data_IF_972837808101
#
_entry.id   IF_972837808101
#
_cell.length_a   1.000
_cell.length_b   1.000
_cell.length_c   1.000
_cell.angle_alpha   90.00
_cell.angle_beta   90.00
_cell.angle_gamma   90.00
#
_symmetry.space_group_name_H-M   'P 1'
#
loop_
_entity.id
_entity.type
_entity.pdbx_description
1 polymer ?
#
# COMPACT_ATOMS: atom_id res chain seq x y z
N UNK A 1 10.09 46.52 -21.52
CA UNK A 1 10.41 45.97 -20.52
C UNK A 1 10.48 44.73 -20.44
N UNK A 2 11.21 43.55 -20.15
CA UNK A 2 11.33 42.32 -19.62
C UNK A 2 11.21 42.70 -17.99
N UNK A 3 10.39 41.49 -17.63
CA UNK A 3 10.10 40.88 -16.29
C UNK A 3 11.69 39.71 -15.94
N UNK A 4 12.16 40.23 -14.43
CA UNK A 4 13.32 39.49 -14.04
C UNK A 4 13.02 38.69 -13.67
N UNK A 5 11.51 38.52 -12.65
CA UNK A 5 10.74 37.47 -11.77
C UNK A 5 9.86 37.33 -11.44
N UNK A 6 9.45 36.57 -11.51
CA UNK A 6 7.63 35.93 -11.32
C UNK A 6 7.23 35.54 -9.73
N UNK A 7 6.35 36.40 -9.03
CA UNK A 7 5.99 35.69 -7.93
C UNK A 7 4.58 34.76 -8.02
N UNK A 8 4.85 33.38 -7.52
CA UNK A 8 3.50 32.46 -7.81
C UNK A 8 3.41 32.07 -6.29
N UNK A 9 1.62 32.11 -6.48
CA UNK A 9 0.99 31.51 -5.15
C UNK A 9 0.33 30.60 -5.54
N UNK A 10 0.50 29.17 -4.61
CA UNK A 10 -0.14 27.86 -4.63
C UNK A 10 -1.68 27.76 -3.63
N UNK A 11 -2.54 27.97 -3.68
CA UNK A 11 -3.41 28.37 -2.53
C UNK A 11 -4.47 26.77 -2.56
N UNK A 12 -5.34 26.45 -1.27
CA UNK A 12 -6.36 25.33 -1.29
C UNK A 12 -7.97 26.02 -1.05
N UNK A 13 -7.80 27.22 -1.02
CA UNK A 13 -8.45 28.61 -0.93
C UNK A 13 -8.38 29.53 -2.07
N UNK A 14 -9.91 30.10 -3.16
CA UNK A 14 -9.81 30.26 -4.08
C UNK A 14 -9.97 32.09 -3.44
N UNK A 15 -9.82 32.13 -2.56
CA UNK A 15 -10.33 33.85 -1.62
C UNK A 15 -8.80 34.25 -1.91
N UNK A 16 -9.56 35.80 -2.36
CA UNK A 16 -8.16 36.81 -2.16
C UNK A 16 -8.24 37.94 -0.97
N UNK A 17 -7.02 38.79 -0.75
CA UNK A 17 -7.02 40.10 -0.12
C UNK A 17 -7.14 41.08 -0.89
N UNK A 18 -7.55 41.81 -0.53
CA UNK A 18 -7.56 43.57 -1.45
C UNK A 18 -6.50 43.62 -1.86
N UNK A 19 -4.83 42.87 -1.49
CA UNK A 19 -3.66 43.15 -2.69
C UNK A 19 -3.68 42.06 -3.60
N UNK A 20 -4.76 41.13 -3.63
CA UNK A 20 -4.71 40.18 -5.04
C UNK A 20 -4.46 39.12 -4.56
N UNK A 21 -3.65 38.63 -2.94
CA UNK A 21 -3.15 37.84 -2.47
C UNK A 21 -3.77 36.58 -2.38
N UNK A 22 -3.90 35.11 -1.86
CA UNK A 22 -4.52 34.24 -1.68
C UNK A 22 -4.69 33.96 -0.13
N UNK A 23 -5.49 33.95 0.24
CA UNK A 23 -5.96 33.71 1.97
C UNK A 23 -5.54 32.36 2.53
N UNK A 24 -5.73 31.76 1.71
CA UNK A 24 -5.24 30.10 2.28
C UNK A 24 -3.89 29.47 1.23
N UNK A 25 -2.72 30.25 1.47
CA UNK A 25 -1.76 29.87 0.72
C UNK A 25 -1.21 28.93 1.48
N UNK A 26 -1.03 27.78 0.59
CA UNK A 26 -0.12 26.73 0.83
C UNK A 26 1.28 27.10 0.29
N UNK A 27 2.14 27.62 -0.76
CA UNK A 27 2.91 28.06 -1.25
C UNK A 27 2.97 29.22 -1.76
N UNK A 28 3.86 29.89 -1.46
CA UNK A 28 4.60 31.23 -1.83
C UNK A 28 5.41 31.61 -2.28
N UNK A 29 5.82 31.77 -3.58
CA UNK A 29 7.10 32.29 -4.10
C UNK A 29 7.24 33.61 -4.20
N UNK A 30 7.27 34.72 -3.26
CA UNK A 30 7.42 35.78 -3.27
C UNK A 30 8.91 36.47 -2.79
N UNK A 31 8.83 37.82 -3.14
CA UNK A 31 9.80 38.54 -2.92
C UNK A 31 11.86 38.16 -2.81
N UNK A 32 12.17 38.01 -2.03
CA UNK A 32 13.53 37.08 -2.16
C UNK A 32 13.40 35.69 -3.14
N UNK A 33 11.98 35.19 -2.76
CA UNK A 33 12.23 33.62 -3.25
C UNK A 33 11.23 33.74 -4.20
N UNK A 34 11.15 34.57 -5.07
CA UNK A 34 11.05 34.65 -6.36
C UNK A 34 11.22 33.93 -7.53
N UNK A 35 10.56 33.50 -8.56
CA UNK A 35 11.10 32.22 -9.44
C UNK A 35 12.07 33.50 -10.24
N UNK A 36 12.97 32.92 -10.88
CA UNK A 36 13.66 33.30 -12.37
C UNK A 36 13.31 32.74 -13.66
N UNK A 37 12.34 32.20 -13.36
CA UNK A 37 11.78 30.90 -14.20
C UNK A 37 10.37 31.36 -14.75
N UNK A 38 9.69 30.48 -16.00
CA UNK A 38 8.23 30.41 -16.01
C UNK A 38 7.78 29.12 -15.62
N UNK A 39 8.71 28.24 -15.04
CA UNK A 39 8.53 26.93 -14.49
C UNK A 39 8.75 26.41 -12.99
N UNK A 40 7.66 25.91 -12.49
CA UNK A 40 8.19 25.68 -10.98
C UNK A 40 7.86 23.95 -11.18
N UNK A 41 8.35 23.38 -10.43
CA UNK A 41 8.02 22.18 -9.91
C UNK A 41 7.19 22.14 -8.61
N UNK A 42 6.53 21.41 -7.78
CA UNK A 42 5.97 21.43 -6.90
C UNK A 42 6.72 20.63 -6.23
N UNK A 43 7.60 20.48 -5.19
CA UNK A 43 8.58 19.90 -3.78
C UNK A 43 7.34 19.44 -2.46
N UNK A 44 6.64 19.60 -2.67
CA UNK A 44 5.70 19.25 -1.32
C UNK A 44 4.33 17.76 -1.77
N UNK A 45 3.98 17.06 -1.13
CA UNK A 45 2.94 16.51 -1.47
C UNK A 45 1.83 16.90 -1.19
N UNK A 46 0.64 16.81 -2.12
CA UNK A 46 -0.62 17.47 -2.26
C UNK A 46 -1.84 16.49 -1.85
N UNK A 47 -2.67 16.70 -1.32
CA UNK A 47 -4.29 16.15 -0.82
C UNK A 47 -4.77 15.20 -2.50
N UNK A 48 -4.95 13.91 -2.09
CA UNK A 48 -5.33 13.36 -2.98
C UNK A 48 -7.02 14.24 -3.40
N UNK A 49 -8.04 14.15 -4.57
CA UNK A 49 -9.33 14.20 -4.47
C UNK A 49 -9.64 15.87 -4.24
N UNK A 50 -8.04 17.08 -4.41
CA UNK A 50 -8.53 17.96 -3.67
C UNK A 50 -8.01 19.30 -5.04
N UNK A 51 -8.70 20.41 -4.95
CA UNK A 51 -8.51 21.17 -5.83
C UNK A 51 -7.95 22.33 -5.34
N UNK A 52 -7.10 22.94 -6.22
CA UNK A 52 -6.03 23.55 -6.07
C UNK A 52 -6.10 24.88 -6.63
N UNK A 53 -5.70 26.15 -6.38
CA UNK A 53 -5.44 27.45 -6.68
C UNK A 53 -4.57 28.15 -7.19
N UNK A 54 -3.97 28.75 -8.03
CA UNK A 54 -2.41 29.23 -8.16
C UNK A 54 -2.98 30.71 -9.16
N UNK A 55 -1.93 31.32 -8.94
CA UNK A 55 -1.60 32.86 -9.76
C UNK A 55 -0.58 32.88 -9.73
N UNK A 56 -0.30 33.73 -11.09
CA UNK A 56 1.14 34.27 -11.27
C UNK A 56 1.50 35.81 -11.73
N UNK A 57 2.49 36.62 -11.65
CA UNK A 57 2.69 38.23 -11.69
C UNK A 57 3.96 38.07 -12.03
N UNK A 58 4.24 38.90 -12.95
CA UNK A 58 5.48 39.28 -13.46
C UNK A 58 6.15 40.52 -12.70
N UNK A 59 7.52 40.35 -12.16
CA UNK A 59 7.88 41.38 -11.56
C UNK A 59 9.87 41.60 -12.19
N UNK A 60 9.51 43.10 -12.15
CA UNK A 60 11.01 43.81 -12.31
C UNK A 60 11.43 44.72 -11.82
N UNK A 61 12.41 45.47 -12.06
CA UNK A 61 13.22 46.12 -11.10
C UNK A 61 12.26 47.43 -10.68
N UNK A 62 11.50 48.47 -11.74
CA UNK A 62 10.48 48.93 -11.55
C UNK A 62 9.50 48.66 -11.83
N UNK A 63 8.74 47.93 -11.90
CA UNK A 63 7.45 47.33 -12.65
C UNK A 63 7.01 45.99 -12.12
N UNK A 64 5.56 46.07 -11.82
CA UNK A 64 4.85 44.71 -11.70
C UNK A 64 3.89 44.46 -12.32
N UNK A 65 3.30 43.54 -12.69
CA UNK A 65 1.86 43.06 -13.16
C UNK A 65 1.43 43.11 -12.47
N UNK A 66 -0.38 43.43 -12.82
CA UNK A 66 -1.45 42.69 -11.80
C UNK A 66 -1.28 41.04 -12.16
N UNK A 67 -1.64 40.86 -10.57
CA UNK A 67 -1.62 39.12 -10.74
C UNK A 67 -2.97 38.51 -12.33
N UNK A 68 -2.30 37.16 -12.61
CA UNK A 68 -3.04 36.36 -13.59
C UNK A 68 -4.15 36.27 -13.03
N UNK A 69 -4.93 35.68 -14.12
CA UNK A 69 -6.61 35.50 -13.90
C UNK A 69 -6.15 33.91 -12.81
N UNK A 70 -7.00 33.28 -12.18
CA UNK A 70 -7.15 32.06 -11.15
C UNK A 70 -6.76 31.03 -11.65
N UNK A 71 -5.88 30.23 -12.12
CA UNK A 71 -5.70 28.94 -12.23
C UNK A 71 -6.40 28.18 -11.29
N UNK A 72 -6.99 27.04 -11.68
CA UNK A 72 -7.15 25.65 -11.11
C UNK A 72 -6.98 24.17 -11.61
N UNK A 73 -6.82 23.17 -10.80
CA UNK A 73 -5.95 21.90 -11.02
C UNK A 73 -6.64 21.21 -9.85
N UNK A 74 -7.39 20.00 -10.17
CA UNK A 74 -7.66 18.99 -9.16
C UNK A 74 -6.61 17.91 -9.17
N UNK A 75 -6.45 17.38 -7.97
CA UNK A 75 -5.29 15.93 -7.49
C UNK A 75 -6.18 15.00 -8.07
N UNK A 76 -5.48 13.92 -8.28
CA UNK A 76 -6.20 12.63 -8.89
C UNK A 76 -6.87 11.98 -7.56
N UNK A 77 -7.39 10.96 -7.62
CA UNK A 77 -7.69 10.28 -6.72
C UNK A 77 -7.00 8.80 -6.57
N UNK A 78 -6.99 8.78 -4.71
CA UNK A 78 -6.68 7.29 -4.07
C UNK A 78 -6.58 6.32 -4.97
N UNK A 79 -5.69 5.58 -5.48
CA UNK A 79 -5.71 4.38 -6.16
C UNK A 79 -6.29 3.40 -5.00
N UNK A 80 -7.19 2.48 -5.74
CA UNK A 80 -7.96 1.38 -4.50
C UNK A 80 -6.94 0.62 -3.75
N UNK A 81 -6.56 0.24 -2.79
CA UNK A 81 -5.94 -0.54 -2.03
C UNK A 81 -5.75 -1.73 -2.61
N UNK A 82 -4.61 -2.58 -3.11
CA UNK A 82 -4.66 -4.09 -3.39
C UNK A 82 -5.79 -4.89 -2.82
N UNK A 83 -6.09 -6.11 -2.80
CA UNK A 83 -6.94 -6.78 -1.83
C UNK A 83 -6.10 -7.44 -1.05
N UNK A 84 -6.81 -7.56 -0.48
CA UNK A 84 -5.89 -8.14 0.80
C UNK A 84 -6.00 -9.29 0.25
N UNK A 85 -4.97 -10.57 0.98
CA UNK A 85 -4.43 -11.73 0.75
C UNK A 85 -5.32 -12.43 1.17
N UNK A 86 -5.70 -13.55 0.86
CA UNK A 86 -6.58 -14.79 1.49
C UNK A 86 -6.15 -15.28 2.38
N UNK A 87 -6.95 -15.33 3.78
CA UNK A 87 -6.29 -16.07 4.77
C UNK A 87 -5.61 -17.25 4.12
N UNK A 88 -4.43 -17.94 4.65
CA UNK A 88 -3.74 -18.82 5.01
C UNK A 88 -5.06 -20.35 5.32
N UNK A 89 -4.60 -21.14 4.04
CA UNK A 89 -5.98 -22.47 4.22
C UNK A 89 -5.08 -23.72 5.22
N UNK A 90 -6.35 -23.46 6.30
CA UNK A 90 -5.90 -24.64 7.30
C UNK A 90 -6.14 -26.14 6.81
N UNK A 91 -5.41 -26.45 6.47
CA UNK A 91 -5.53 -28.11 6.43
C UNK A 91 -5.33 -28.71 7.69
N UNK A 92 -6.75 -29.76 7.69
CA UNK A 92 -6.63 -30.25 8.93
C UNK A 92 -5.93 -31.10 9.10
N UNK A 93 -5.32 -31.57 10.08
CA UNK A 93 -3.93 -32.74 9.97
C UNK A 93 -5.09 -34.25 9.76
N UNK A 94 -4.43 -34.63 8.39
CA UNK A 94 -4.81 -35.92 8.12
C UNK A 94 -4.60 -37.16 9.16
N UNK A 95 -5.86 -37.08 9.52
CA UNK A 95 -6.10 -38.42 10.73
C UNK A 95 -5.87 -39.65 10.28
N UNK A 96 -4.50 -40.22 10.49
CA UNK A 96 -4.18 -41.94 9.93
C UNK A 96 -4.92 -42.62 10.71
N UNK A 97 -5.88 -43.40 10.50
CA UNK A 97 -6.77 -44.10 10.99
C UNK A 97 -6.36 -44.99 10.48
N UNK A 98 -5.16 -45.51 11.86
CA UNK A 98 -4.53 -47.16 11.65
C UNK A 98 -5.91 -48.31 11.63
N UNK A 99 -6.21 -48.94 10.91
CA UNK A 99 -7.32 -49.62 10.51
C UNK A 99 -7.65 -50.76 11.27
N UNK A 100 -8.55 -51.10 11.78
CA UNK A 100 -8.90 -52.47 13.15
C UNK A 100 -8.69 -53.11 12.62
N UNK A 101 -8.24 -53.68 11.47
CA UNK A 101 -7.96 -55.22 10.69
C UNK A 101 -6.37 -55.19 10.57
N UNK A 102 -5.56 -54.40 10.59
CA UNK A 102 -3.94 -54.71 10.89
C UNK A 102 -3.84 -55.10 12.28
N UNK A 103 -4.57 -54.56 12.93
CA UNK A 103 -4.24 -55.34 14.38
C UNK A 103 -4.94 -57.09 14.88
N UNK A 104 -5.87 -56.95 14.01
CA UNK A 104 -6.41 -58.14 14.29
C UNK A 104 -5.56 -59.32 13.33
N UNK A 105 -4.78 -59.03 12.25
CA UNK A 105 -3.68 -59.85 11.32
C UNK A 105 -2.73 -60.03 12.12
N UNK A 106 -2.04 -59.12 13.05
CA UNK A 106 -0.89 -58.77 13.84
C UNK A 106 -1.17 -59.63 14.80
N UNK A 107 -2.65 -59.90 15.28
CA UNK A 107 -2.97 -61.08 16.89
C UNK A 107 -3.24 -62.31 16.53
N UNK A 108 -3.56 -62.28 14.91
CA UNK A 108 -3.50 -63.77 14.52
C UNK A 108 -2.51 -64.58 14.13
N UNK A 109 -1.41 -63.74 13.35
CA UNK A 109 -0.37 -64.54 12.92
C UNK A 109 0.68 -64.42 14.56
N UNK A 110 0.70 -63.70 15.34
CA UNK A 110 1.24 -64.39 16.78
C UNK A 110 0.27 -65.41 17.38
N UNK A 111 -0.76 -66.07 17.31
CA UNK A 111 -1.46 -66.66 17.95
C UNK A 111 -1.19 -68.18 16.82
N UNK A 112 -1.09 -67.61 16.00
CA UNK A 112 -0.62 -68.68 15.02
C UNK A 112 0.75 -69.35 14.94
N UNK A 113 1.81 -68.29 15.35
CA UNK A 113 3.15 -68.81 14.95
C UNK A 113 3.22 -69.63 16.90
N UNK A 114 2.55 -69.16 18.01
CA UNK A 114 2.93 -69.52 19.40
C UNK A 114 2.39 -71.09 18.76
N UNK A 115 1.32 -71.26 18.12
CA UNK A 115 0.36 -72.34 17.82
C UNK A 115 1.45 -73.32 17.71
N UNK A 116 1.78 -72.88 16.01
CA UNK A 116 3.31 -73.79 15.72
C UNK A 116 4.26 -74.00 17.13
N UNK A 117 4.88 -73.41 17.53
CA UNK A 117 5.86 -73.73 18.29
C UNK A 117 5.47 -74.58 19.64
N UNK A 118 4.14 -74.33 20.09
CA UNK A 118 3.88 -75.27 21.12
C UNK A 118 3.66 -76.50 19.89
N UNK A 119 3.07 -77.00 18.79
CA UNK A 119 3.09 -78.12 18.26
C UNK A 119 4.64 -78.68 18.11
N UNK A 120 5.41 -78.14 17.47
CA UNK A 120 6.73 -78.19 17.41
C UNK A 120 7.38 -78.84 18.68
N UNK A 121 7.05 -77.99 19.85
CA UNK A 121 7.50 -78.67 21.43
C UNK A 121 6.89 -80.26 21.70
N UNK A 122 5.59 -79.80 21.49
CA UNK A 122 4.78 -81.37 22.10
C UNK A 122 5.06 -82.23 21.06
N UNK A 123 5.48 -82.39 19.72
CA UNK A 123 5.78 -83.02 18.99
C UNK A 123 6.65 -83.89 18.90
N UNK A 124 7.82 -83.17 19.57
CA UNK A 124 9.24 -83.42 19.80
C UNK A 124 9.33 -84.22 20.99
N UNK A 125 8.27 -84.05 21.95
CA UNK A 125 8.36 -84.67 23.76
C UNK A 125 7.42 -85.91 23.54
N UNK A 126 7.34 -86.50 22.65
CA UNK A 126 6.89 -87.59 22.41
C UNK A 126 8.03 -89.01 22.05
N UNK A 127 8.38 -89.68 22.91
CA UNK A 127 9.21 -90.76 22.88
C UNK A 127 8.41 -91.98 22.04
#
# INVERSE_FOLDING_TARGET
MWAETYEFELSTGSSTTAGGYFTDVLVGLTGTNALVSTAWKCDIGLDYETRYYWHVKAFGVDTETPWSDVGTFTTMGVAPAPPEPAPPVVIPPVEEITPIWLWVIIGIGAALMIAVIILIVTTRRVP
#
